data_IF_353280848883
#
_entry.id   IF_353280848883
#
_cell.length_a   1.000
_cell.length_b   1.000
_cell.length_c   1.000
_cell.angle_alpha   90.00
_cell.angle_beta   90.00
_cell.angle_gamma   90.00
#
_symmetry.space_group_name_H-M   'P 1'
#
loop_
_entity.id
_entity.type
_entity.pdbx_description
1 polymer ?
#
# COMPACT_ATOMS: atom_id res chain seq x y z
N UNK A 1 -16.91 -6.21 0.16
CA UNK A 1 -16.66 -6.00 1.49
C UNK A 1 -17.04 -7.09 2.75
N UNK A 2 -15.73 -7.99 3.48
CA UNK A 2 -15.70 -8.46 4.27
C UNK A 2 -16.76 -9.13 5.16
N UNK A 3 -18.05 -8.25 4.85
CA UNK A 3 -18.98 -8.48 5.91
C UNK A 3 -19.82 -9.81 5.11
N UNK A 4 -19.66 -9.59 3.49
CA UNK A 4 -20.26 -10.87 2.30
C UNK A 4 -20.04 -11.75 3.06
N UNK A 5 -18.67 -12.21 3.47
CA UNK A 5 -17.92 -13.35 4.00
C UNK A 5 -19.29 -14.76 4.67
N UNK A 6 -19.66 -13.57 5.97
CA UNK A 6 -20.94 -14.10 6.65
C UNK A 6 -22.14 -15.02 6.04
N UNK A 7 -22.20 -14.34 4.84
CA UNK A 7 -23.41 -14.66 3.78
C UNK A 7 -22.87 -15.41 2.72
N UNK A 8 -21.79 -15.76 2.33
CA UNK A 8 -21.25 -16.65 1.39
C UNK A 8 -21.55 -17.98 1.37
N UNK A 9 -22.60 -18.66 0.51
CA UNK A 9 -22.47 -20.01 0.12
C UNK A 9 -21.51 -20.41 -0.61
N UNK A 10 -20.46 -21.39 0.08
CA UNK A 10 -19.30 -22.06 -0.83
C UNK A 10 -18.76 -22.99 0.21
N UNK A 11 -18.06 -24.04 -0.05
CA UNK A 11 -17.39 -24.72 0.16
C UNK A 11 -15.97 -24.41 0.99
N UNK A 12 -15.41 -23.56 0.96
CA UNK A 12 -14.54 -22.84 1.42
C UNK A 12 -14.22 -21.18 1.35
N UNK A 13 -14.09 -20.46 2.41
CA UNK A 13 -13.75 -18.98 2.57
C UNK A 13 -12.22 -18.39 2.84
N UNK A 14 -11.91 -17.64 1.51
CA UNK A 14 -10.92 -16.84 2.00
C UNK A 14 -10.79 -15.47 2.38
N UNK A 15 -9.73 -14.61 3.33
CA UNK A 15 -10.00 -13.49 3.40
C UNK A 15 -8.86 -13.55 3.13
N UNK A 16 -8.25 -12.57 2.16
CA UNK A 16 -6.72 -11.89 2.08
C UNK A 16 -7.75 -10.20 2.60
N UNK A 17 -6.39 -9.85 3.59
CA UNK A 17 -6.29 -8.33 4.33
C UNK A 17 -5.02 -7.90 4.36
N UNK A 18 -5.48 -6.33 3.32
CA UNK A 18 -3.89 -5.70 2.55
C UNK A 18 -3.67 -4.58 3.38
N UNK A 19 -3.62 -4.78 5.15
CA UNK A 19 -3.31 -3.85 6.31
C UNK A 19 -4.56 -3.66 7.59
N UNK A 20 -4.01 -3.35 8.56
CA UNK A 20 -5.10 -3.42 9.78
C UNK A 20 -6.14 -2.64 9.65
N UNK A 21 -7.71 -3.20 9.55
CA UNK A 21 -8.75 -1.84 9.09
C UNK A 21 -8.67 -0.93 11.14
N UNK A 22 -8.30 -1.79 11.88
CA UNK A 22 -8.92 -0.41 13.28
C UNK A 22 -7.52 0.83 13.40
N UNK A 23 -6.11 0.15 13.33
CA UNK A 23 -4.87 0.99 13.04
C UNK A 23 -5.41 2.22 12.09
N UNK A 24 -6.13 2.21 10.83
CA UNK A 24 -6.19 2.96 10.03
C UNK A 24 -7.34 4.00 10.42
N UNK A 25 -8.42 2.83 11.56
CA UNK A 25 -9.22 4.12 11.95
C UNK A 25 -8.26 4.72 12.94
N UNK A 26 -7.56 3.80 14.04
CA UNK A 26 -7.26 4.90 15.08
C UNK A 26 -6.75 5.79 14.64
N UNK A 27 -5.89 6.38 13.07
CA UNK A 27 -5.50 7.33 12.67
C UNK A 27 -6.19 8.54 12.41
N UNK A 28 -7.50 8.27 12.53
CA UNK A 28 -8.50 9.30 11.54
C UNK A 28 -9.64 9.56 12.12
N UNK A 29 -9.76 8.78 13.63
CA UNK A 29 -10.95 9.11 14.00
C UNK A 29 -10.81 9.04 16.03
N UNK A 30 -11.84 9.40 16.82
CA UNK A 30 -11.89 8.86 18.08
C UNK A 30 -11.46 7.52 18.40
N UNK A 31 -11.04 7.47 20.06
CA UNK A 31 -10.98 5.97 20.22
C UNK A 31 -12.21 5.53 20.16
N UNK A 32 -13.64 5.71 20.49
CA UNK A 32 -14.63 4.85 20.57
C UNK A 32 -14.95 4.24 19.41
N UNK A 33 -14.81 5.39 18.43
CA UNK A 33 -14.63 4.72 16.73
C UNK A 33 -13.94 3.52 16.67
N UNK A 34 -12.46 3.73 17.12
CA UNK A 34 -11.71 2.46 17.06
C UNK A 34 -11.63 1.41 17.96
N UNK A 35 -12.67 1.65 18.84
CA UNK A 35 -12.79 0.60 19.72
C UNK A 35 -13.71 -0.54 18.93
N UNK A 36 -15.20 0.53 18.36
CA UNK A 36 -15.88 -0.24 17.53
C UNK A 36 -15.18 -0.85 16.16
N UNK A 37 -14.48 0.13 15.63
CA UNK A 37 -13.66 -0.91 14.46
C UNK A 37 -12.56 -2.32 14.88
N UNK A 38 -12.11 -2.13 15.96
CA UNK A 38 -11.89 -3.28 16.71
C UNK A 38 -12.31 -4.38 16.84
N UNK A 39 -13.61 -4.15 17.22
CA UNK A 39 -14.24 -4.91 17.88
C UNK A 39 -15.03 -5.61 16.00
N UNK A 40 -14.97 -5.04 15.93
CA UNK A 40 -15.72 -5.34 14.21
C UNK A 40 -14.72 -6.17 13.23
N UNK A 41 -13.61 -5.97 13.35
CA UNK A 41 -12.44 -6.57 12.44
C UNK A 41 -12.56 -7.51 13.18
N UNK A 42 -12.19 -8.17 14.76
CA UNK A 42 -12.23 -9.16 14.95
C UNK A 42 -13.72 -9.86 15.07
N UNK A 43 -14.62 -9.60 14.90
CA UNK A 43 -15.65 -10.48 14.74
C UNK A 43 -15.89 -11.11 13.19
N UNK A 44 -15.07 -9.98 12.01
CA UNK A 44 -15.17 -10.33 10.61
C UNK A 44 -14.10 -11.58 10.62
N UNK A 45 -13.12 -11.34 10.65
CA UNK A 45 -12.04 -11.88 10.76
C UNK A 45 -12.20 -13.70 11.35
N UNK A 46 -13.54 -14.10 12.01
CA UNK A 46 -13.96 -15.36 12.71
C UNK A 46 -14.17 -16.04 11.39
N UNK A 47 -14.82 -14.83 10.46
CA UNK A 47 -15.79 -16.38 9.61
C UNK A 47 -15.62 -16.79 8.20
N UNK A 48 -14.17 -16.47 8.15
CA UNK A 48 -13.27 -17.44 6.74
C UNK A 48 -12.83 -18.77 7.42
N UNK A 49 -12.59 -19.69 6.44
CA UNK A 49 -11.73 -20.44 6.99
C UNK A 49 -10.33 -20.74 7.21
N UNK A 50 -9.38 -19.32 6.15
CA UNK A 50 -8.61 -19.07 5.78
C UNK A 50 -8.44 -17.55 5.78
N UNK A 51 -7.24 -17.14 6.54
CA UNK A 51 -7.14 -16.17 6.46
C UNK A 51 -5.58 -15.48 5.84
N UNK A 52 -5.30 -14.55 5.00
CA UNK A 52 -3.98 -14.33 4.29
C UNK A 52 -3.97 -12.67 4.10
N UNK A 53 -2.53 -12.64 4.24
CA UNK A 53 -2.02 -11.12 4.05
C UNK A 53 -0.64 -11.07 3.23
N UNK A 54 -0.46 -10.26 2.13
CA UNK A 54 0.63 -9.68 1.42
C UNK A 54 1.60 -8.92 2.25
N UNK A 55 1.30 -9.09 3.60
CA UNK A 55 2.48 -7.97 4.15
C UNK A 55 3.27 -8.69 5.45
N UNK A 56 4.72 -9.69 5.51
CA UNK A 56 5.16 -9.99 7.24
C UNK A 56 4.18 -8.86 8.33
N UNK A 57 4.54 -7.76 7.92
CA UNK A 57 4.20 -6.59 9.39
C UNK A 57 2.78 -7.02 9.69
N UNK A 58 2.12 -6.95 8.48
CA UNK A 58 0.38 -7.17 8.74
C UNK A 58 0.44 -8.67 9.34
N UNK A 59 0.67 -9.45 9.04
CA UNK A 59 0.80 -10.74 9.95
C UNK A 59 1.29 -10.76 10.94
N UNK A 60 2.67 -10.09 11.58
CA UNK A 60 3.04 -10.15 12.89
C UNK A 60 2.02 -8.83 13.58
N UNK A 61 1.74 -7.68 13.16
CA UNK A 61 0.51 -6.67 13.80
C UNK A 61 -0.75 -7.87 13.80
N UNK A 62 -0.94 -8.58 13.39
CA UNK A 62 -2.37 -9.12 13.92
C UNK A 62 -2.50 -10.50 14.59
N UNK A 63 -1.12 -10.98 14.68
CA UNK A 63 -0.95 -11.97 15.57
C UNK A 63 -0.45 -11.19 16.79
N UNK A 64 0.55 -9.97 17.19
CA UNK A 64 0.52 -9.55 18.06
C UNK A 64 -0.88 -8.75 18.66
N UNK A 65 -1.69 -8.32 17.85
CA UNK A 65 -2.75 -7.71 18.47
C UNK A 65 -4.37 -8.90 19.23
N UNK A 66 -3.97 -8.87 18.14
CA UNK A 66 -5.56 -10.50 18.14
C UNK A 66 -5.05 -11.85 18.27
N UNK A 67 -4.11 -12.11 18.54
CA UNK A 67 -3.37 -13.48 18.61
C UNK A 67 -4.08 -14.26 17.26
N UNK A 68 -4.26 -13.75 16.02
CA UNK A 68 -4.77 -14.60 14.89
C UNK A 68 -3.71 -14.08 14.12
N UNK A 69 -3.36 -15.74 13.68
CA UNK A 69 -2.06 -16.29 12.55
C UNK A 69 -3.00 -15.81 10.96
N UNK A 70 -2.30 -15.39 10.21
CA UNK A 70 -2.67 -15.36 8.89
C UNK A 70 -1.28 -16.04 8.17
N UNK A 71 -1.85 -16.19 6.80
CA UNK A 71 -1.07 -17.24 5.87
C UNK A 71 -0.57 -16.22 5.16
N UNK A 72 1.27 -16.32 4.89
CA UNK A 72 1.67 -15.09 4.20
C UNK A 72 1.29 -15.52 2.61
N UNK A 73 0.92 -14.49 1.86
CA UNK A 73 0.61 -14.75 0.52
C UNK A 73 1.03 -13.42 -0.29
N UNK A 74 2.07 -13.05 -0.94
CA UNK A 74 2.38 -12.01 -1.68
C UNK A 74 1.65 -11.41 -2.68
N UNK A 75 0.81 -10.59 -2.95
CA UNK A 75 0.36 -10.02 -4.22
C UNK A 75 1.48 -9.89 -5.10
N UNK A 76 1.38 -10.89 -6.38
CA UNK A 76 2.05 -10.76 -7.54
C UNK A 76 2.11 -9.61 -8.25
N UNK A 77 3.33 -9.35 -9.01
CA UNK A 77 3.27 -8.25 -10.00
C UNK A 77 3.01 -9.07 -11.43
N UNK A 78 1.90 -7.88 -11.77
CA UNK A 78 1.93 -8.78 -13.46
C UNK A 78 2.45 -8.20 -14.17
N UNK A 79 3.57 -8.79 -14.97
CA UNK A 79 4.49 -8.25 -15.56
C UNK A 79 4.22 -7.83 -17.05
N UNK A 80 3.01 -8.33 -17.52
CA UNK A 80 2.66 -8.16 -19.02
C UNK A 80 1.93 -6.67 -19.33
N UNK A 81 1.50 -5.99 -18.25
CA UNK A 81 0.93 -4.92 -18.02
C UNK A 81 1.80 -4.17 -18.48
N UNK A 82 3.45 -4.39 -17.92
CA UNK A 82 4.56 -3.47 -18.47
C UNK A 82 5.28 -3.31 -19.53
N UNK A 83 4.69 -3.71 -20.67
CA UNK A 83 4.86 -4.24 -21.99
C UNK A 83 5.07 -2.58 -22.56
N UNK A 84 5.78 -2.04 -23.44
CA UNK A 84 5.23 -0.81 -24.24
C UNK A 84 6.40 0.03 -23.49
N UNK A 85 6.81 0.08 -22.03
CA UNK A 85 7.13 1.11 -21.53
C UNK A 85 8.89 1.22 -22.25
N UNK A 86 9.33 0.16 -22.75
CA UNK A 86 11.31 0.53 -23.13
C UNK A 86 11.25 1.73 -24.02
N UNK A 87 10.65 2.85 -24.76
CA UNK A 87 10.99 3.58 -25.32
C UNK A 87 10.57 4.95 -24.36
N UNK A 88 10.20 4.91 -23.03
CA UNK A 88 10.09 5.90 -22.02
C UNK A 88 11.47 6.43 -21.30
N UNK A 89 11.89 7.29 -21.78
CA UNK A 89 13.46 8.50 -21.57
C UNK A 89 13.46 8.59 -20.38
N UNK A 90 14.83 8.22 -19.56
CA UNK A 90 14.74 9.15 -18.12
C UNK A 90 15.18 10.76 -18.06
N UNK A 91 14.55 10.85 -17.38
CA UNK A 91 14.35 12.69 -16.84
C UNK A 91 15.67 12.63 -15.72
N UNK A 92 16.56 13.89 -16.20
CA UNK A 92 17.44 13.33 -14.98
C UNK A 92 17.18 14.35 -13.84
N UNK A 93 17.25 14.11 -12.34
CA UNK A 93 17.20 14.74 -11.17
C UNK A 93 15.09 14.53 -11.37
N UNK A 94 14.40 13.89 -11.84
CA UNK A 94 13.22 13.57 -11.81
C UNK A 94 12.71 13.07 -11.00
N UNK A 95 12.15 13.11 -9.65
CA UNK A 95 11.40 12.78 -8.77
C UNK A 95 10.70 11.98 -8.09
N UNK A 96 9.89 10.97 -8.42
CA UNK A 96 8.32 10.79 -8.83
C UNK A 96 7.76 10.52 -7.09
N UNK A 97 6.64 11.05 -6.66
CA UNK A 97 5.84 10.60 -6.09
C UNK A 97 4.31 10.05 -6.65
N UNK A 98 3.66 8.72 -6.50
CA UNK A 98 2.95 7.97 -7.12
C UNK A 98 1.86 7.55 -6.07
N UNK A 99 0.96 8.04 -6.16
CA UNK A 99 -0.30 7.62 -5.08
C UNK A 99 -1.19 8.50 -4.48
N UNK A 100 -2.49 8.04 -3.96
CA UNK A 100 -3.40 8.77 -4.15
C UNK A 100 -3.44 10.12 -3.20
N UNK A 101 -3.84 11.13 -2.79
CA UNK A 101 -3.46 12.64 -2.01
C UNK A 101 -4.17 12.50 -0.95
N UNK A 102 -3.45 11.87 0.12
CA UNK A 102 -4.06 11.13 1.21
C UNK A 102 -2.96 11.43 2.19
N UNK A 103 -3.48 11.90 3.66
CA UNK A 103 -3.15 11.65 4.84
C UNK A 103 -1.95 10.55 5.08
N UNK A 104 -2.74 9.30 4.98
CA UNK A 104 -1.69 8.11 5.12
C UNK A 104 -0.77 7.76 4.31
N UNK A 105 -1.00 8.82 2.98
CA UNK A 105 0.01 8.33 1.97
C UNK A 105 1.78 9.42 1.58
N UNK A 106 1.16 10.52 2.77
CA UNK A 106 2.32 11.41 3.48
C UNK A 106 2.47 12.63 1.90
N UNK A 107 1.89 12.31 1.32
CA UNK A 107 2.30 13.41 0.27
C UNK A 107 2.25 14.92 0.83
N UNK A 108 1.45 15.28 1.86
CA UNK A 108 2.06 16.68 2.82
C UNK A 108 3.27 17.00 3.12
N UNK A 109 3.68 15.89 3.90
CA UNK A 109 5.27 15.70 4.15
C UNK A 109 6.38 16.07 2.95
N UNK A 110 5.90 15.03 1.41
CA UNK A 110 6.94 15.50 0.34
C UNK A 110 6.62 16.78 0.26
N UNK A 111 5.99 17.36 0.45
CA UNK A 111 5.04 18.80 -0.09
C UNK A 111 5.90 19.85 0.50
N UNK A 112 6.52 19.14 1.81
CA UNK A 112 6.67 20.22 3.04
C UNK A 112 8.85 20.32 2.77
N UNK A 113 8.92 19.38 2.46
CA UNK A 113 9.98 19.45 2.04
C UNK A 113 10.97 19.79 0.59
N UNK A 114 9.93 19.78 -0.23
CA UNK A 114 10.07 20.39 -1.69
C UNK A 114 11.32 20.87 -1.93
N UNK A 115 11.56 22.47 -0.90
CA UNK A 115 12.08 23.30 -1.20
C UNK A 115 13.29 23.31 -1.00
N UNK A 116 13.80 21.77 0.07
CA UNK A 116 14.91 21.46 0.17
C UNK A 116 15.67 20.20 -0.35
N UNK A 117 15.05 19.84 -1.24
CA UNK A 117 15.63 18.59 -2.76
C UNK A 117 16.07 18.96 -3.81
N UNK A 118 17.12 18.75 -3.93
CA UNK A 118 17.50 18.86 -5.42
C UNK A 118 17.35 18.54 -6.74
N UNK A 119 15.85 18.95 -6.80
CA UNK A 119 15.11 18.09 -8.24
C UNK A 119 14.16 18.51 -8.65
N UNK A 120 13.66 18.27 -9.48
CA UNK A 120 12.30 18.02 -9.78
C UNK A 120 11.48 17.36 -9.69
N UNK A 121 10.21 17.31 -8.51
CA UNK A 121 9.02 16.51 -7.90
C UNK A 121 8.01 16.39 -8.49
N UNK A 122 7.56 15.33 -9.18
CA UNK A 122 6.23 14.93 -9.79
C UNK A 122 5.54 14.39 -9.39
N UNK A 123 4.09 14.99 -9.19
CA UNK A 123 3.35 14.25 -8.24
C UNK A 123 2.38 13.76 -9.05
N UNK A 124 2.28 12.12 -8.82
CA UNK A 124 1.30 11.47 -10.18
C UNK A 124 0.73 11.33 -8.75
N UNK A 125 -1.04 11.95 -9.07
CA UNK A 125 -2.33 11.86 -8.39
C UNK A 125 -3.08 11.73 -9.00
N UNK A 126 -4.08 10.56 -9.20
CA UNK A 126 -5.26 10.04 -9.46
C UNK A 126 -5.23 10.41 -10.84
N UNK A 127 -3.82 9.60 -11.85
CA UNK A 127 -3.50 8.98 -13.06
C UNK A 127 -4.07 7.66 -13.34
N UNK A 128 -3.73 7.18 -14.83
CA UNK A 128 -3.95 6.03 -14.95
C UNK A 128 -3.08 5.06 -14.40
N UNK A 129 -3.13 3.67 -14.64
CA UNK A 129 -1.83 3.39 -14.27
C UNK A 129 -0.62 3.50 -14.97
N UNK A 130 -1.01 3.27 -16.52
CA UNK A 130 0.34 3.26 -17.89
C UNK A 130 0.97 4.56 -17.52
N UNK A 131 0.07 5.67 -17.02
CA UNK A 131 0.91 6.96 -17.26
C UNK A 131 1.71 7.10 -16.09
N UNK A 132 1.45 6.68 -14.58
CA UNK A 132 2.26 6.45 -13.66
C UNK A 132 3.31 5.75 -13.76
N UNK A 133 3.02 4.25 -14.75
CA UNK A 133 4.09 3.88 -15.01
C UNK A 133 5.61 4.44 -15.91
N UNK A 134 4.68 5.12 -16.92
CA UNK A 134 5.85 5.96 -17.24
C UNK A 134 6.59 7.01 -16.29
N UNK A 135 5.86 7.64 -15.53
CA UNK A 135 6.17 8.58 -14.73
C UNK A 135 7.81 8.15 -13.53
N UNK A 136 7.49 7.14 -13.25
CA UNK A 136 8.50 5.77 -12.42
C UNK A 136 9.31 5.82 -13.41
N UNK A 137 9.20 5.04 -14.65
CA UNK A 137 10.09 4.49 -15.72
C UNK A 137 10.95 5.99 -16.25
N UNK A 138 10.68 6.92 -16.05
CA UNK A 138 11.19 8.11 -16.29
C UNK A 138 11.86 9.09 -15.23
N UNK A 139 11.57 8.49 -14.44
CA UNK A 139 12.26 9.18 -13.12
C UNK A 139 13.54 8.79 -12.76
N UNK A 140 14.47 9.18 -11.64
CA UNK A 140 15.32 8.87 -11.61
C UNK A 140 15.19 8.21 -10.07
N UNK A 141 13.91 8.67 -9.02
CA UNK A 141 14.10 8.00 -7.58
C UNK A 141 12.21 7.80 -7.54
N UNK A 142 11.93 7.07 -7.03
CA UNK A 142 10.38 7.14 -6.25
C UNK A 142 10.25 7.75 -4.96
N UNK A 143 9.77 8.60 -4.16
CA UNK A 143 9.61 9.20 -2.92
C UNK A 143 8.38 8.12 -2.57
N UNK A 144 8.25 6.98 -0.96
CA UNK A 144 7.03 6.81 -0.84
C UNK A 144 7.05 7.01 0.81
N UNK A 145 6.50 8.05 1.39
CA UNK A 145 6.47 9.15 2.29
C UNK A 145 5.14 8.32 2.93
N UNK A 146 5.11 7.27 3.16
CA UNK A 146 3.72 6.69 3.44
C UNK A 146 3.95 6.89 4.82
N UNK A 147 2.53 7.37 5.55
CA UNK A 147 2.50 7.18 7.11
C UNK A 147 2.24 5.84 7.45
N UNK A 148 1.51 4.94 6.65
CA UNK A 148 1.07 3.74 6.62
C UNK A 148 0.87 2.94 5.57
N UNK A 149 1.28 1.70 5.18
CA UNK A 149 1.44 0.94 4.20
C UNK A 149 1.33 -0.55 5.00
N UNK A 150 0.58 -1.75 3.92
CA UNK A 150 0.99 -2.78 4.07
C UNK A 150 1.87 -3.94 3.27
N UNK A 151 1.78 -3.63 1.90
CA UNK A 151 2.69 -3.62 1.13
C UNK A 151 2.94 -3.15 -0.33
N UNK A 152 3.13 -1.77 -0.85
CA UNK A 152 2.81 -1.03 -1.53
C UNK A 152 3.32 -1.61 -2.86
N UNK A 153 2.38 -1.41 -3.88
CA UNK A 153 2.56 -2.05 -4.61
C UNK A 153 3.52 -1.05 -5.85
N UNK A 154 3.58 0.58 -5.74
CA UNK A 154 4.68 1.21 -6.08
C UNK A 154 5.76 1.29 -6.15
N UNK A 155 6.31 0.39 -4.87
CA UNK A 155 7.19 0.26 -4.53
C UNK A 155 7.81 -1.34 -5.25
N UNK A 156 7.19 -2.18 -5.52
CA UNK A 156 7.32 -3.07 -6.57
C UNK A 156 7.72 -2.92 -7.63
N UNK A 157 6.69 -2.46 -8.14
CA UNK A 157 6.91 -1.35 -9.40
C UNK A 157 7.46 -0.98 -10.29
N UNK A 158 8.46 0.30 -9.16
CA UNK A 158 9.36 1.15 -9.04
C UNK A 158 10.84 -0.07 -9.51
N UNK A 159 10.88 -0.86 -8.35
CA UNK A 159 11.97 -1.99 -8.42
C UNK A 159 11.77 -2.61 -10.02
N UNK A 160 10.63 -3.24 -10.64
CA UNK A 160 10.63 -4.30 -11.66
C UNK A 160 11.05 -3.27 -13.28
N UNK A 161 10.95 -1.57 -12.45
CA UNK A 161 11.28 -0.74 -13.69
C UNK A 161 12.61 0.08 -13.80
N UNK A 162 13.36 -1.14 -12.82
CA UNK A 162 14.85 -0.41 -12.50
C UNK A 162 15.24 1.08 -11.65
N UNK A 163 14.31 1.32 -11.07
CA UNK A 163 14.18 2.87 -10.30
C UNK A 163 14.17 2.46 -8.89
N UNK A 164 15.08 3.74 -8.14
CA UNK A 164 15.63 2.95 -6.82
C UNK A 164 14.11 3.58 -6.15
N UNK A 165 14.08 3.13 -4.55
CA UNK A 165 12.73 3.87 -4.03
C UNK A 165 13.42 4.41 -2.58
N UNK A 166 12.83 6.16 -2.31
CA UNK A 166 13.22 6.04 -0.84
C UNK A 166 11.90 5.96 -0.49
N UNK A 167 11.95 4.94 1.02
CA UNK A 167 10.70 5.49 1.74
C UNK A 167 10.91 5.45 3.53
N UNK A 168 9.43 5.58 3.53
CA UNK A 168 9.18 5.39 5.42
C UNK A 168 9.76 4.32 5.81
N UNK A 169 10.31 3.82 6.63
CA UNK A 169 10.15 2.49 7.36
C UNK A 169 8.89 2.18 8.21
N UNK A 170 7.74 1.64 7.47
CA UNK A 170 6.53 1.37 8.21
C UNK A 170 6.13 0.49 6.93
N UNK A 171 5.08 -0.67 8.00
CA UNK A 171 4.49 -1.70 7.38
C UNK A 171 5.51 -2.59 6.49
N UNK A 172 5.28 -2.85 5.13
CA UNK A 172 5.98 -3.55 4.02
C UNK A 172 6.50 -2.71 3.37
N UNK A 173 7.11 -1.73 3.57
CA UNK A 173 8.44 -0.60 2.74
C UNK A 173 9.36 -1.34 2.90
#
# INVERSE_FOLDING_TARGET
SAYAMKYAKGKKKVLSVHGVFSEQVDALHSKSVSSLAKSSESQVLQWPDKLTTDSKATQKLYKEKFDIDFEYLPTPLDTDMFENLDSVKKIENQIAYVGRDSHEKGIDILKAAESEINGNVVYCTNRSWKDAMKIIKSSSIVVVPSRMESLPTTVKEAFYLNVPVVGTDVGGI
#
